data_IF_466761450553
#
_entry.id   IF_466761450553
#
_cell.length_a   1.000
_cell.length_b   1.000
_cell.length_c   1.000
_cell.angle_alpha   90.00
_cell.angle_beta   90.00
_cell.angle_gamma   90.00
#
_symmetry.space_group_name_H-M   'P 1'
#
loop_
_entity.id
_entity.type
_entity.pdbx_description
1 polymer ?
#
# COMPACT_ATOMS: atom_id res chain seq x y z
N UNK A 1 34.43 -53.17 -32.68
CA UNK A 1 32.97 -52.94 -31.51
C UNK A 1 33.43 -51.67 -30.65
N UNK A 2 32.61 -51.11 -30.35
CA UNK A 2 33.08 -49.69 -29.88
C UNK A 2 32.60 -49.80 -28.49
N UNK A 3 34.08 -49.33 -27.76
CA UNK A 3 34.24 -49.28 -26.14
C UNK A 3 33.70 -47.86 -26.04
N UNK A 4 33.01 -47.98 -24.70
CA UNK A 4 32.34 -47.07 -24.25
C UNK A 4 33.39 -46.52 -22.83
N UNK A 5 33.59 -45.17 -22.49
CA UNK A 5 34.01 -44.97 -21.26
C UNK A 5 33.62 -44.56 -19.85
N UNK A 6 33.60 -45.38 -19.12
CA UNK A 6 33.17 -44.95 -17.86
C UNK A 6 33.02 -43.53 -17.29
N UNK A 7 31.90 -42.76 -17.40
CA UNK A 7 31.66 -41.65 -16.79
C UNK A 7 31.46 -41.45 -15.27
N UNK A 8 31.96 -42.36 -14.29
CA UNK A 8 31.60 -42.24 -13.05
C UNK A 8 32.78 -41.56 -12.59
N UNK A 9 32.52 -40.56 -11.17
CA UNK A 9 33.40 -40.12 -9.91
C UNK A 9 33.87 -41.32 -9.42
N UNK A 10 35.50 -41.52 -9.36
CA UNK A 10 35.72 -42.16 -8.27
C UNK A 10 36.05 -41.19 -6.38
N UNK A 11 36.40 -42.08 -5.57
CA UNK A 11 36.41 -41.71 -4.22
C UNK A 11 37.21 -40.33 -3.97
N UNK A 12 38.24 -39.93 -5.15
CA UNK A 12 38.96 -38.69 -4.97
C UNK A 12 38.42 -37.71 -5.96
N UNK A 13 37.54 -37.77 -6.19
CA UNK A 13 36.67 -37.06 -7.45
C UNK A 13 37.41 -37.10 -9.01
N UNK A 14 37.99 -37.92 -8.95
CA UNK A 14 38.66 -38.18 -10.76
C UNK A 14 37.82 -38.91 -11.23
N UNK A 15 37.57 -38.77 -12.40
CA UNK A 15 36.84 -39.79 -13.39
C UNK A 15 37.22 -40.79 -13.26
N UNK A 16 36.58 -42.06 -13.48
CA UNK A 16 36.66 -43.09 -14.04
C UNK A 16 37.43 -43.86 -15.14
N UNK A 17 37.05 -43.38 -16.08
CA UNK A 17 38.06 -43.21 -17.60
C UNK A 17 38.25 -44.68 -17.83
N UNK A 18 37.48 -45.65 -17.11
CA UNK A 18 37.79 -47.09 -17.78
C UNK A 18 37.03 -47.54 -19.39
N UNK A 19 37.46 -48.01 -20.26
CA UNK A 19 36.64 -48.62 -21.35
C UNK A 19 36.32 -50.01 -21.13
N UNK A 20 35.43 -49.86 -22.20
CA UNK A 20 34.72 -51.41 -21.97
C UNK A 20 33.05 -51.27 -22.88
N UNK A 21 32.57 -52.27 -22.80
CA UNK A 21 30.90 -52.78 -23.54
C UNK A 21 30.01 -51.86 -22.73
N UNK A 22 30.04 -51.31 -21.66
CA UNK A 22 28.95 -51.01 -20.93
C UNK A 22 28.59 -49.76 -21.12
N UNK A 23 27.33 -49.08 -21.00
CA UNK A 23 26.57 -47.91 -21.77
C UNK A 23 27.20 -46.85 -20.81
N UNK A 24 26.63 -46.74 -19.30
CA UNK A 24 27.56 -45.50 -18.88
C UNK A 24 28.24 -45.35 -17.99
N UNK A 25 28.68 -46.95 -16.88
CA UNK A 25 29.42 -47.12 -15.31
C UNK A 25 29.81 -48.54 -15.91
N UNK A 26 30.83 -48.72 -15.68
CA UNK A 26 31.33 -49.61 -15.11
C UNK A 26 30.62 -50.62 -14.09
N UNK A 27 30.80 -51.95 -13.95
CA UNK A 27 30.32 -52.61 -12.90
C UNK A 27 30.33 -52.16 -11.30
N UNK A 28 32.29 -51.49 -11.15
CA UNK A 28 32.43 -51.27 -9.89
C UNK A 28 31.13 -49.52 -9.51
N UNK A 29 30.76 -49.17 -10.95
CA UNK A 29 30.33 -48.02 -10.57
C UNK A 29 28.74 -48.01 -11.11
N UNK A 30 27.81 -48.91 -11.22
CA UNK A 30 26.58 -48.99 -11.82
C UNK A 30 25.73 -48.63 -10.70
N UNK A 31 25.97 -47.83 -9.63
CA UNK A 31 25.17 -47.72 -8.89
C UNK A 31 25.02 -45.98 -8.62
N UNK A 32 26.21 -45.55 -9.47
CA UNK A 32 26.41 -43.83 -9.32
C UNK A 32 24.89 -43.37 -10.15
N UNK A 33 24.64 -44.14 -10.80
CA UNK A 33 23.31 -43.22 -11.70
C UNK A 33 22.08 -42.84 -10.40
N UNK A 34 22.17 -43.62 -9.53
CA UNK A 34 20.70 -43.49 -8.38
C UNK A 34 21.41 -42.05 -7.83
N UNK A 35 23.06 -41.73 -7.50
CA UNK A 35 23.33 -40.46 -6.98
C UNK A 35 22.86 -38.87 -8.06
N UNK A 36 23.21 -39.43 -9.23
CA UNK A 36 22.50 -38.55 -9.83
C UNK A 36 21.47 -38.55 -10.03
N UNK A 37 20.90 -39.19 -10.23
CA UNK A 37 19.14 -39.35 -10.42
C UNK A 37 18.52 -38.25 -8.72
N UNK A 38 18.87 -38.69 -7.56
CA UNK A 38 18.70 -38.12 -6.15
C UNK A 38 19.11 -36.69 -6.39
N UNK A 39 20.42 -36.27 -6.71
CA UNK A 39 20.89 -34.77 -6.90
C UNK A 39 20.01 -34.18 -8.13
N UNK A 40 19.78 -34.55 -8.82
CA UNK A 40 18.91 -33.62 -10.21
C UNK A 40 17.61 -33.75 -10.50
N UNK A 41 16.66 -34.47 -9.46
CA UNK A 41 15.32 -34.53 -8.90
C UNK A 41 14.83 -33.96 -7.44
N UNK A 42 15.85 -34.52 -6.56
CA UNK A 42 15.46 -33.57 -5.10
C UNK A 42 15.47 -32.59 -4.79
N UNK A 43 16.94 -32.07 -5.56
CA UNK A 43 17.36 -30.53 -4.80
C UNK A 43 16.61 -29.35 -5.71
N UNK A 44 16.20 -29.69 -6.97
CA UNK A 44 15.13 -28.50 -7.61
C UNK A 44 13.88 -28.30 -6.84
N UNK A 45 13.48 -29.54 -6.24
CA UNK A 45 12.00 -29.66 -5.59
C UNK A 45 12.16 -29.08 -4.29
N UNK A 46 12.90 -29.39 -3.71
CA UNK A 46 13.26 -29.05 -2.53
C UNK A 46 13.52 -27.52 -2.13
N UNK A 47 14.15 -26.84 -3.21
CA UNK A 47 13.98 -25.18 -3.40
C UNK A 47 13.04 -24.87 -3.50
N UNK A 48 12.56 -25.28 -4.67
CA UNK A 48 10.84 -24.55 -5.36
C UNK A 48 10.24 -25.00 -3.77
N UNK A 49 9.63 -25.79 -3.44
CA UNK A 49 8.76 -25.39 -1.83
C UNK A 49 9.18 -24.20 -1.02
N UNK A 50 10.79 -24.52 -0.50
CA UNK A 50 10.99 -23.58 0.74
C UNK A 50 11.01 -21.91 -0.22
N UNK A 51 10.94 -21.66 -1.72
CA UNK A 51 11.29 -20.75 -2.23
C UNK A 51 9.28 -19.92 -1.85
N UNK A 52 8.38 -20.58 -2.54
CA UNK A 52 7.45 -20.45 -2.34
C UNK A 52 6.49 -20.46 -0.85
N UNK A 53 7.18 -21.37 -0.01
CA UNK A 53 6.45 -20.91 1.58
C UNK A 53 7.26 -19.56 1.99
N UNK A 54 8.22 -19.17 1.58
CA UNK A 54 9.32 -17.82 1.83
C UNK A 54 8.59 -16.72 1.34
N UNK A 55 7.71 -16.93 -0.11
CA UNK A 55 7.03 -16.41 -0.73
C UNK A 55 5.60 -15.96 -0.41
N UNK A 56 4.74 -16.72 0.00
CA UNK A 56 3.72 -16.77 0.42
C UNK A 56 3.73 -16.40 2.44
N UNK A 57 4.94 -16.59 2.88
CA UNK A 57 4.86 -15.63 4.24
C UNK A 57 5.54 -14.34 4.39
N UNK A 58 5.93 -13.84 3.27
CA UNK A 58 6.17 -12.65 3.01
C UNK A 58 4.56 -11.70 2.30
N UNK A 59 4.55 -12.36 1.81
CA UNK A 59 3.15 -11.95 0.69
C UNK A 59 2.12 -11.89 1.62
N UNK A 60 1.84 -12.77 2.92
CA UNK A 60 0.59 -13.21 3.54
C UNK A 60 0.26 -11.63 4.16
N UNK A 61 -0.51 -10.67 3.71
CA UNK A 61 -1.14 -10.10 3.98
C UNK A 61 -2.07 -10.65 5.43
N UNK A 62 -2.25 -9.83 6.15
CA UNK A 62 -2.56 -10.27 7.63
C UNK A 62 -4.20 -10.35 6.91
N UNK A 63 -5.04 -11.43 7.98
CA UNK A 63 -6.27 -11.67 7.59
C UNK A 63 -6.74 -10.64 8.25
N UNK A 64 -7.27 -9.73 6.74
CA UNK A 64 -8.56 -8.36 7.18
C UNK A 64 -9.73 -9.16 8.01
N UNK A 65 -9.53 -9.15 9.88
CA UNK A 65 -10.40 -9.22 10.35
C UNK A 65 -11.77 -9.15 9.62
N UNK A 66 -12.95 -9.57 9.00
CA UNK A 66 -13.91 -9.12 8.70
C UNK A 66 -15.17 -8.81 9.78
N UNK A 67 -14.53 -7.34 10.60
CA UNK A 67 -15.74 -7.22 11.27
C UNK A 67 -16.41 -6.25 10.43
N UNK A 68 -17.83 -6.73 10.41
CA UNK A 68 -18.96 -6.00 9.70
C UNK A 68 -18.92 -4.55 10.43
N UNK A 69 -18.66 -3.52 9.50
CA UNK A 69 -18.55 -1.92 9.97
C UNK A 69 -20.14 -1.64 9.95
N UNK A 70 -20.57 -1.16 10.96
CA UNK A 70 -21.99 -0.23 11.56
C UNK A 70 -21.62 0.28 9.98
N UNK A 71 -22.96 0.96 9.46
CA UNK A 71 -23.24 2.42 8.73
C UNK A 71 -23.93 2.07 7.67
N UNK A 72 -25.00 3.28 7.26
CA UNK A 72 -26.23 3.20 6.90
C UNK A 72 -25.89 3.55 5.00
N UNK A 73 -24.92 4.55 4.74
CA UNK A 73 -23.93 4.71 3.37
C UNK A 73 -22.67 4.41 3.54
N UNK A 74 -21.88 4.64 2.87
CA UNK A 74 -20.74 4.86 2.39
C UNK A 74 -19.64 5.43 2.76
N UNK A 75 -20.32 6.67 3.62
CA UNK A 75 -19.67 8.08 4.76
C UNK A 75 -19.32 6.88 5.82
N UNK A 76 -20.89 6.80 6.44
CA UNK A 76 -20.82 6.39 7.53
C UNK A 76 -20.00 5.08 7.84
N UNK A 77 -20.28 4.65 6.75
CA UNK A 77 -18.78 3.37 7.00
C UNK A 77 -17.25 3.40 7.36
N UNK A 78 -17.26 4.64 6.12
CA UNK A 78 -15.97 4.96 6.77
C UNK A 78 -15.52 5.72 7.38
N UNK A 79 -16.45 6.12 8.33
CA UNK A 79 -16.01 7.35 9.62
C UNK A 79 -16.19 6.05 10.51
N UNK A 80 -17.12 4.97 10.49
CA UNK A 80 -16.91 3.58 11.15
C UNK A 80 -15.63 2.95 11.02
N UNK A 81 -14.89 3.03 9.88
CA UNK A 81 -13.81 2.58 10.15
C UNK A 81 -12.93 3.18 10.31
N UNK A 82 -12.87 4.18 10.29
CA UNK A 82 -11.58 5.51 10.40
C UNK A 82 -11.32 5.70 12.13
N UNK A 83 -12.60 5.46 12.67
CA UNK A 83 -12.67 5.49 13.62
C UNK A 83 -12.44 3.68 14.48
N UNK A 84 -12.77 2.52 13.98
CA UNK A 84 -11.79 1.29 14.93
C UNK A 84 -10.51 1.34 14.32
N UNK A 85 -10.35 1.95 13.02
CA UNK A 85 -8.67 1.40 12.83
C UNK A 85 -7.88 3.01 13.43
N UNK A 86 -8.28 4.21 13.68
CA UNK A 86 -7.79 5.00 14.39
C UNK A 86 -7.56 4.44 15.83
N UNK A 87 -7.93 3.54 16.76
CA UNK A 87 -7.70 3.08 17.85
C UNK A 87 -5.97 2.59 17.95
N UNK A 88 -5.53 2.12 16.95
CA UNK A 88 -4.24 2.01 16.78
C UNK A 88 -3.17 3.25 16.11
N UNK A 89 -3.80 4.40 16.45
CA UNK A 89 -2.95 5.99 16.20
C UNK A 89 -2.79 6.31 17.47
N UNK A 90 -1.80 6.55 18.37
CA UNK A 90 -1.75 7.10 19.88
C UNK A 90 -1.10 8.57 19.63
N UNK A 91 -0.31 8.62 19.09
CA UNK A 91 0.82 9.97 18.28
C UNK A 91 0.22 11.26 18.03
N UNK A 92 -0.48 12.47 18.27
CA UNK A 92 -1.04 13.38 17.66
C UNK A 92 0.03 14.41 16.85
N UNK A 93 -0.18 14.78 15.69
CA UNK A 93 0.77 15.38 14.82
C UNK A 93 -0.45 16.36 13.85
N UNK A 94 0.90 17.38 13.80
CA UNK A 94 0.15 18.70 13.02
C UNK A 94 0.41 18.65 11.54
N UNK A 95 1.40 17.90 11.30
CA UNK A 95 2.16 18.12 9.91
C UNK A 95 1.74 16.92 8.97
N UNK A 96 1.62 15.79 9.50
CA UNK A 96 1.20 14.10 8.69
C UNK A 96 -0.23 13.83 9.14
N UNK A 97 -0.96 13.46 8.95
CA UNK A 97 -2.05 12.19 9.76
C UNK A 97 -2.22 11.53 8.55
N UNK A 98 -3.02 10.18 9.12
CA UNK A 98 -3.75 8.88 8.09
C UNK A 98 -5.22 9.56 8.07
N UNK A 99 -5.49 9.26 6.59
CA UNK A 99 -6.93 9.61 5.67
C UNK A 99 -7.07 8.54 5.51
N UNK A 100 -8.78 8.41 5.24
CA UNK A 100 -9.52 7.46 4.52
C UNK A 100 -9.98 8.13 3.22
N UNK A 101 -10.05 7.58 2.33
CA UNK A 101 -10.95 7.73 1.03
C UNK A 101 -12.40 7.57 1.55
N UNK A 102 -13.21 8.39 1.22
CA UNK A 102 -14.74 8.05 1.37
C UNK A 102 -15.58 9.08 -0.18
N UNK A 103 -14.85 9.58 -0.86
CA UNK A 103 -15.09 10.08 -2.25
C UNK A 103 -13.98 9.61 -2.84
N UNK A 104 -14.18 9.36 -4.11
CA UNK A 104 -12.66 8.47 -5.32
C UNK A 104 -13.17 9.87 -6.24
N UNK A 105 -11.91 10.32 -6.40
CA UNK A 105 -11.61 11.55 -7.70
C UNK A 105 -11.71 9.71 -9.03
N UNK A 106 -12.39 10.60 -9.95
CA UNK A 106 -12.14 10.10 -11.57
C UNK A 106 -11.53 10.81 -12.31
N UNK A 107 -10.40 9.96 -12.72
CA UNK A 107 -9.42 10.56 -13.30
C UNK A 107 -9.43 10.16 -14.74
N UNK A 108 -8.90 11.18 -15.53
CA UNK A 108 -8.80 10.39 -17.21
C UNK A 108 -7.56 10.85 -17.62
N UNK A 109 -7.10 10.28 -18.83
CA UNK A 109 -5.93 10.87 -19.43
C UNK A 109 -5.60 11.96 -19.38
N UNK A 110 -6.96 13.20 -19.87
CA UNK A 110 -7.46 14.25 -19.97
C UNK A 110 -7.38 14.61 -18.28
N UNK A 111 -5.92 15.06 -17.90
CA UNK A 111 -6.95 15.34 -16.37
C UNK A 111 -7.66 16.86 -16.23
N UNK A 112 -8.89 16.44 -15.89
CA UNK A 112 -9.83 18.00 -15.40
C UNK A 112 -9.98 18.09 -13.93
N UNK A 113 -9.23 19.28 -13.29
CA UNK A 113 -8.56 19.32 -12.24
C UNK A 113 -9.56 19.63 -11.35
N UNK A 114 -11.07 20.33 -12.09
CA UNK A 114 -12.04 20.85 -11.41
C UNK A 114 -12.94 19.38 -11.10
N UNK A 115 -13.40 18.97 -11.69
CA UNK A 115 -13.77 17.54 -11.58
C UNK A 115 -13.62 16.32 -10.99
N UNK A 116 -12.01 16.25 -10.78
CA UNK A 116 -10.86 15.22 -10.12
C UNK A 116 -11.36 15.51 -8.68
N UNK A 117 -12.56 15.27 -7.79
CA UNK A 117 -12.53 15.69 -6.33
C UNK A 117 -12.37 14.58 -5.88
N UNK A 118 -11.90 14.82 -4.60
CA UNK A 118 -11.89 13.53 -3.33
C UNK A 118 -12.39 14.02 -2.47
N UNK A 119 -12.43 13.13 -1.49
CA UNK A 119 -12.51 12.97 0.29
C UNK A 119 -12.23 12.26 0.67
N UNK A 120 -11.62 12.26 2.17
CA UNK A 120 -10.97 11.61 3.15
C UNK A 120 -11.65 11.89 4.21
N UNK A 121 -11.38 10.83 5.60
CA UNK A 121 -12.20 11.21 6.69
C UNK A 121 -10.90 10.69 7.36
N UNK A 122 -10.53 11.40 8.76
CA UNK A 122 -9.70 11.58 9.54
C UNK A 122 -9.27 9.88 10.21
N UNK A 123 -8.03 9.50 10.23
CA UNK A 123 -7.83 8.41 11.00
C UNK A 123 -6.90 8.15 12.34
N UNK A 124 -5.79 9.29 11.79
CA UNK A 124 -4.88 9.12 13.12
C UNK A 124 -5.73 10.45 13.74
N UNK A 125 -5.00 10.62 15.30
CA UNK A 125 -4.86 11.73 15.89
C UNK A 125 -4.46 13.62 15.16
N UNK A 126 -5.43 14.09 15.13
CA UNK A 126 -5.11 15.53 14.57
C UNK A 126 -4.81 16.50 15.32
N UNK A 127 -3.98 17.20 15.63
CA UNK A 127 -3.71 18.19 16.91
C UNK A 127 -2.40 19.33 16.09
N UNK A 128 -3.46 20.37 15.61
CA UNK A 128 -2.81 22.03 15.79
C UNK A 128 -1.72 22.72 16.53
N UNK A 129 -1.26 22.96 16.10
CA UNK A 129 -0.35 23.39 16.96
C UNK A 129 -0.66 24.34 18.08
N UNK A 130 -1.40 25.58 17.79
CA UNK A 130 -1.73 26.41 18.70
C UNK A 130 -2.90 25.35 19.54
N UNK A 131 -3.10 24.67 18.82
CA UNK A 131 -4.60 24.08 19.78
C UNK A 131 -4.42 23.41 21.03
N UNK A 132 -5.01 23.62 22.03
CA UNK A 132 -5.51 22.90 23.39
C UNK A 132 -5.49 21.40 23.52
N UNK A 133 -6.57 21.18 22.37
CA UNK A 133 -7.27 20.00 21.85
C UNK A 133 -6.70 19.47 21.01
N UNK A 134 -7.28 18.18 21.03
CA UNK A 134 -6.81 17.12 19.63
C UNK A 134 -7.79 16.72 19.12
N UNK A 135 -7.97 16.86 17.77
CA UNK A 135 -9.21 15.78 16.69
C UNK A 135 -8.95 14.45 16.53
N UNK A 136 -10.36 14.08 17.13
CA UNK A 136 -10.13 12.22 17.33
C UNK A 136 -10.06 11.35 15.68
N UNK A 137 -10.67 10.30 15.71
CA UNK A 137 -10.41 9.43 14.21
C UNK A 137 -11.91 9.75 14.16
N UNK A 138 -12.19 10.10 12.60
CA UNK A 138 -13.34 10.47 12.17
C UNK A 138 -13.84 11.79 12.88
N UNK A 139 -13.43 12.88 13.48
CA UNK A 139 -13.91 14.22 13.90
C UNK A 139 -13.79 15.24 12.22
N UNK A 140 -12.46 14.85 11.42
CA UNK A 140 -12.16 16.01 10.54
C UNK A 140 -12.29 15.09 9.24
N UNK A 141 -12.55 16.03 8.08
CA UNK A 141 -12.65 15.50 6.73
C UNK A 141 -11.70 16.36 6.10
N UNK A 142 -11.37 16.10 4.87
CA UNK A 142 -10.37 16.78 4.08
C UNK A 142 -11.35 16.68 2.47
N UNK A 143 -10.93 17.63 2.00
CA UNK A 143 -11.51 17.56 0.62
C UNK A 143 -10.76 18.57 -0.30
N UNK A 144 -10.34 17.52 -1.48
CA UNK A 144 -8.89 17.36 -2.28
C UNK A 144 -9.27 17.53 -3.74
N UNK A 145 -8.20 17.86 -4.59
CA UNK A 145 -8.39 17.78 -5.59
C UNK A 145 -7.18 16.92 -6.43
N UNK A 146 -6.85 15.87 -7.71
CA UNK A 146 -6.01 15.61 -8.48
C UNK A 146 -5.59 17.18 -9.38
N UNK A 147 -4.42 17.12 -8.90
CA UNK A 147 -3.86 18.22 -9.53
C UNK A 147 -3.20 18.33 -10.61
N UNK A 148 -2.35 16.83 -10.78
CA UNK A 148 -1.13 16.65 -11.77
C UNK A 148 -1.37 14.98 -12.01
N UNK A 149 -1.44 14.62 -13.29
CA UNK A 149 -1.77 13.25 -13.61
C UNK A 149 -0.88 12.53 -14.96
N UNK A 150 0.18 11.28 -14.57
CA UNK A 150 1.06 11.37 -15.48
C UNK A 150 0.25 9.73 -16.57
N UNK A 151 -0.46 9.69 -17.14
CA UNK A 151 -1.24 8.49 -17.61
C UNK A 151 0.15 7.46 -17.79
N UNK A 152 1.10 7.80 -18.37
CA UNK A 152 2.32 6.27 -18.55
C UNK A 152 2.77 6.00 -17.39
N UNK A 153 2.97 6.56 -16.24
CA UNK A 153 3.02 6.12 -14.64
C UNK A 153 2.18 5.77 -14.21
N UNK A 154 1.30 6.21 -14.19
CA UNK A 154 -0.05 6.35 -13.43
C UNK A 154 -0.07 7.18 -12.02
N UNK A 155 0.67 7.87 -11.94
CA UNK A 155 1.20 8.67 -11.17
C UNK A 155 0.07 9.87 -11.14
N UNK A 156 -0.41 10.38 -10.26
CA UNK A 156 -1.60 11.07 -9.81
C UNK A 156 -1.38 11.82 -8.97
N UNK A 157 -0.84 13.19 -8.52
CA UNK A 157 -0.71 14.62 -7.54
C UNK A 157 -2.01 14.54 -6.82
N UNK A 158 -2.36 14.36 -5.41
CA UNK A 158 -3.37 14.74 -4.94
C UNK A 158 -3.57 16.01 -3.42
N UNK A 159 -4.12 17.29 -3.88
CA UNK A 159 -3.57 18.35 -3.00
C UNK A 159 -5.16 18.51 -2.01
N UNK A 160 -5.05 18.76 -1.09
CA UNK A 160 -5.93 19.02 -0.08
C UNK A 160 -6.36 20.50 -0.10
N UNK A 161 -7.51 20.90 -0.56
CA UNK A 161 -7.87 22.31 -0.72
C UNK A 161 -8.47 22.65 0.82
N UNK A 162 -9.89 22.06 1.31
CA UNK A 162 -10.28 22.26 2.49
C UNK A 162 -10.10 21.16 3.47
N UNK A 163 -9.85 21.50 4.99
CA UNK A 163 -9.78 20.61 5.96
C UNK A 163 -10.86 21.14 7.05
N UNK A 164 -11.94 20.44 7.31
CA UNK A 164 -13.21 20.54 8.02
C UNK A 164 -13.17 19.73 9.34
N UNK A 165 -13.13 20.23 10.49
CA UNK A 165 -13.29 19.61 11.77
C UNK A 165 -14.12 20.00 12.59
N UNK A 166 -14.68 19.20 13.71
CA UNK A 166 -15.30 18.91 14.55
C UNK A 166 -15.08 18.81 15.91
N UNK A 167 -15.15 19.66 17.10
CA UNK A 167 -14.52 18.95 18.68
C UNK A 167 -15.65 18.46 19.11
N UNK A 168 -15.28 18.17 20.24
CA UNK A 168 -16.00 17.51 21.12
C UNK A 168 -17.24 17.98 21.83
N UNK A 169 -17.21 19.68 21.82
CA UNK A 169 -18.00 20.34 21.98
C UNK A 169 -19.22 21.00 20.76
N UNK A 170 -19.11 20.28 20.09
CA UNK A 170 -20.01 20.66 18.42
C UNK A 170 -19.41 21.91 17.89
N UNK A 171 -18.32 22.23 18.30
CA UNK A 171 -17.49 23.29 16.93
C UNK A 171 -16.92 22.81 16.48
N UNK A 172 -17.49 23.60 15.09
CA UNK A 172 -16.73 23.33 13.86
C UNK A 172 -15.63 24.19 13.46
N UNK A 173 -14.62 23.55 12.95
CA UNK A 173 -13.61 24.73 12.68
C UNK A 173 -12.70 23.87 10.84
N UNK A 174 -12.23 25.33 10.31
CA UNK A 174 -12.20 25.21 8.71
C UNK A 174 -10.71 25.40 8.63
N UNK A 175 -9.87 24.99 7.81
CA UNK A 175 -8.64 25.25 7.12
C UNK A 175 -8.91 25.29 5.85
N UNK A 176 -8.90 26.81 4.68
CA UNK A 176 -9.17 26.34 3.49
C UNK A 176 -7.37 27.02 2.81
N UNK A 177 -7.13 25.92 1.65
CA UNK A 177 -5.89 26.25 1.34
C UNK A 177 -6.54 27.15 -0.21
N UNK A 178 -6.38 27.98 -0.31
CA UNK A 178 -6.76 29.05 -1.96
C UNK A 178 -6.49 28.95 -2.64
N UNK A 179 -4.35 28.47 -3.01
CA UNK A 179 -3.69 28.51 -3.82
C UNK A 179 -3.35 27.09 -3.90
N UNK A 180 -4.34 25.80 -3.75
CA UNK A 180 -4.37 24.27 -3.68
C UNK A 180 -3.63 23.89 -5.24
N UNK A 181 -3.93 23.78 -5.77
CA UNK A 181 -3.34 23.75 -7.22
C UNK A 181 -1.68 24.46 -8.15
N UNK A 182 -1.43 25.41 -7.36
CA UNK A 182 -0.20 26.02 -8.12
C UNK A 182 0.56 25.89 -6.61
N UNK A 183 -0.02 26.34 -5.86
CA UNK A 183 0.96 25.78 -3.93
C UNK A 183 0.32 25.54 -3.22
N UNK A 184 0.37 23.97 -3.66
CA UNK A 184 -0.29 22.68 -2.59
C UNK A 184 0.45 23.08 -1.25
N UNK A 185 -0.78 23.48 -0.58
CA UNK A 185 0.02 22.76 1.27
C UNK A 185 -0.22 22.00 1.35
N UNK A 186 -1.35 20.97 1.25
CA UNK A 186 -1.53 19.66 2.23
C UNK A 186 -1.09 18.88 0.73
N UNK A 187 -0.72 17.67 1.06
CA UNK A 187 -0.44 16.59 -0.36
C UNK A 187 -0.58 14.85 0.14
N UNK A 188 -1.06 13.89 -0.61
CA UNK A 188 -1.22 12.78 -0.61
C UNK A 188 0.34 12.33 -0.76
N UNK A 189 0.74 10.98 -0.04
CA UNK A 189 1.29 10.49 0.04
C UNK A 189 1.04 8.70 0.22
N UNK A 190 1.41 7.38 0.01
CA UNK A 190 1.48 6.50 0.30
C UNK A 190 1.77 5.92 1.66
N UNK A 191 1.59 5.70 2.85
CA UNK A 191 1.82 4.90 3.75
C UNK A 191 3.15 4.73 4.11
N UNK A 192 3.00 3.67 2.92
CA UNK A 192 4.16 2.90 2.62
C UNK A 192 5.17 3.20 2.20
N UNK A 193 4.89 4.60 1.51
CA UNK A 193 6.18 5.23 0.72
C UNK A 193 6.36 7.04 0.99
N UNK A 194 6.29 7.25 2.60
CA UNK A 194 5.99 8.81 2.70
C UNK A 194 6.60 9.57 2.32
N UNK A 195 8.02 8.75 2.00
CA UNK A 195 8.60 10.20 0.61
C UNK A 195 8.09 10.63 -0.33
N UNK A 196 7.34 9.45 -1.11
CA UNK A 196 6.16 10.02 -2.43
C UNK A 196 5.23 10.73 -2.32
N UNK A 197 5.34 11.98 -3.23
CA UNK A 197 4.24 12.52 -3.39
C UNK A 197 3.26 12.66 -4.25
N UNK A 198 2.63 11.52 -4.38
CA UNK A 198 2.29 11.04 -5.41
C UNK A 198 1.91 9.41 -4.82
N UNK A 199 0.24 9.51 -5.86
CA UNK A 199 -0.55 7.79 -5.35
C UNK A 199 -0.51 7.28 -6.99
N UNK A 200 -0.06 6.03 -6.86
CA UNK A 200 -0.12 5.38 -7.97
C UNK A 200 -1.86 4.91 -8.43
N UNK A 201 -2.47 5.05 -9.35
CA UNK A 201 -3.35 4.55 -9.82
C UNK A 201 -3.50 3.61 -10.42
N UNK A 202 -4.84 2.65 -10.11
CA UNK A 202 -5.48 1.37 -10.76
C UNK A 202 -6.12 1.83 -11.81
N UNK A 203 -6.19 1.37 -13.11
CA UNK A 203 -6.38 1.43 -14.79
C UNK A 203 -8.21 0.98 -14.23
N UNK A 204 -9.31 1.05 -14.52
CA UNK A 204 -10.46 1.10 -14.62
C UNK A 204 -10.79 0.34 -16.02
N UNK A 205 -11.77 -0.69 -15.84
CA UNK A 205 -12.53 -0.93 -17.44
C UNK A 205 -12.41 0.24 -18.36
N UNK A 206 -13.58 0.99 -17.65
CA UNK A 206 -13.81 1.90 -18.78
C UNK A 206 -12.32 3.28 -19.06
N UNK A 207 -11.92 2.78 -18.68
CA UNK A 207 -10.17 3.28 -19.05
C UNK A 207 -10.18 4.58 -18.38
N UNK A 208 -10.80 4.56 -17.48
CA UNK A 208 -10.69 5.94 -16.10
C UNK A 208 -9.39 5.21 -15.23
N UNK A 209 -9.35 6.37 -14.14
CA UNK A 209 -7.87 5.86 -13.25
C UNK A 209 -8.59 5.79 -12.01
N UNK A 210 -8.13 5.14 -10.94
CA UNK A 210 -8.86 5.20 -9.84
C UNK A 210 -8.24 4.51 -8.82
N UNK A 211 -8.28 4.77 -7.31
CA UNK A 211 -7.75 4.55 -6.33
C UNK A 211 -9.11 3.23 -5.81
N UNK A 212 -8.98 2.06 -4.92
CA UNK A 212 -9.92 1.39 -4.00
C UNK A 212 -10.43 2.34 -3.29
N UNK A 213 -11.93 2.13 -2.84
CA UNK A 213 -12.60 2.44 -1.80
C UNK A 213 -12.26 2.44 -0.82
N UNK A 214 -11.92 3.03 0.81
CA UNK A 214 -11.27 2.65 1.96
C UNK A 214 -10.20 2.62 2.09
N UNK A 215 -9.38 3.24 0.94
CA UNK A 215 -7.84 3.04 1.18
C UNK A 215 -7.22 4.01 2.39
N UNK A 216 -6.57 4.01 3.14
CA UNK A 216 -5.84 4.94 3.94
C UNK A 216 -4.42 5.36 3.33
N UNK A 217 -4.32 6.50 3.65
CA UNK A 217 -3.33 7.48 3.10
C UNK A 217 -2.69 8.61 3.59
N UNK A 218 -1.65 8.72 3.78
CA UNK A 218 -0.70 9.99 4.52
C UNK A 218 -1.05 11.16 3.82
N UNK A 219 -1.88 11.96 4.66
CA UNK A 219 -1.97 13.39 4.22
C UNK A 219 -0.86 14.40 5.21
N UNK A 220 0.12 14.53 4.32
CA UNK A 220 1.24 15.21 4.52
C UNK A 220 0.95 17.27 4.19
N UNK A 221 1.45 18.04 5.57
CA UNK A 221 1.03 19.27 4.63
C UNK A 221 2.76 19.74 4.77
N UNK A 222 2.93 20.53 4.11
CA UNK A 222 4.33 21.36 3.78
C UNK A 222 4.79 22.26 5.09
N UNK A 223 4.00 22.82 6.08
CA UNK A 223 4.36 23.05 6.92
C UNK A 223 3.15 22.63 8.15
N UNK A 224 3.40 22.58 9.55
CA UNK A 224 2.91 22.46 10.24
C UNK A 224 1.48 23.14 10.27
N UNK A 225 0.37 22.61 10.52
CA UNK A 225 -0.87 22.92 10.64
C UNK A 225 -1.30 24.10 12.20
N UNK A 226 -1.27 25.10 12.18
CA UNK A 226 -0.62 26.06 13.06
C UNK A 226 -2.17 25.70 14.14
N UNK A 227 -3.46 26.26 13.06
CA UNK A 227 -4.86 26.80 13.71
C UNK A 227 -5.74 25.95 13.04
N UNK A 228 -6.63 25.70 13.21
CA UNK A 228 -7.90 26.06 12.33
C UNK A 228 -9.19 27.16 12.66
N UNK A 229 -9.75 28.15 11.67
CA UNK A 229 -10.58 28.70 12.35
C UNK A 229 -12.22 28.39 12.76
N UNK A 230 -12.28 29.36 13.69
CA UNK A 230 -13.74 28.42 14.56
C UNK A 230 -15.14 29.15 13.41
N UNK A 231 -15.53 28.63 12.83
CA UNK A 231 -16.79 28.59 11.85
C UNK A 231 -17.70 28.79 12.40
N UNK A 232 -18.19 27.90 13.56
CA UNK A 232 -19.40 28.00 14.51
C UNK A 232 -19.75 26.27 14.65
N UNK A 233 -21.30 26.40 15.61
CA UNK A 233 -21.91 25.48 16.05
C UNK A 233 -22.72 24.42 15.15
N UNK A 234 -22.34 23.00 15.17
CA UNK A 234 -22.90 21.88 14.25
C UNK A 234 -24.02 21.61 15.54
N UNK A 235 -25.13 21.04 14.67
CA UNK A 235 -25.91 20.37 15.54
C UNK A 235 -25.43 18.85 15.94
N UNK A 236 -25.01 17.64 14.84
CA UNK A 236 -24.84 16.97 14.81
C UNK A 236 -22.87 16.94 14.59
N UNK A 237 -22.36 15.93 15.94
CA UNK A 237 -21.25 15.39 15.37
C UNK A 237 -20.89 14.60 14.44
N UNK A 238 -20.17 14.08 13.51
CA UNK A 238 -19.93 13.11 12.61
C UNK A 238 -19.45 11.40 12.84
#
# INVERSE_FOLDING_TARGET
MRHNRCRALTKKWKRCGRKGDWILFCDEHKFQWLKAVLIGIIAPVATGVIASWAYSWLTATEPALSVNVPGQNAIDQAISKAKMEGAGYNTPSASEVVAKFYVLPTVTSKLDTISSVFSLVLVSPFKPVNADFTFDAGDCRFLGYVTDFNPLSRDAVFSIKTVSCTDNANQSYELDFEDYIHAPQGLLADIKSPTERHLTLSREKDGTYSLPLYTNVLVKFNKPVSALEAIGKVTTRF
#
